data_IF_029649729136
#
_entry.id   IF_029649729136
#
_cell.length_a   1.000
_cell.length_b   1.000
_cell.length_c   1.000
_cell.angle_alpha   90.00
_cell.angle_beta   90.00
_cell.angle_gamma   90.00
#
_symmetry.space_group_name_H-M   'P 1'
#
loop_
_entity.id
_entity.type
_entity.pdbx_description
1 polymer ?
#
# COMPACT_ATOMS: atom_id res chain seq x y z
N UNK A 1 -10.62 16.39 -0.30
CA UNK A 1 -9.06 16.61 0.46
C UNK A 1 -7.80 16.92 -0.52
N UNK A 2 -7.79 15.88 -1.31
CA UNK A 2 -6.90 16.48 -2.61
C UNK A 2 -6.14 17.22 -2.60
N UNK A 3 -7.56 17.90 -3.44
CA UNK A 3 -7.83 19.65 -3.62
C UNK A 3 -7.16 20.76 -3.06
N UNK A 4 -7.74 19.94 -1.50
CA UNK A 4 -7.27 21.33 -0.34
C UNK A 4 -5.89 20.83 0.02
N UNK A 5 -5.27 19.97 -0.58
CA UNK A 5 -3.63 20.03 -0.14
C UNK A 5 -2.90 20.28 -1.33
N UNK A 6 -3.52 20.35 -2.57
CA UNK A 6 -3.01 20.86 -3.48
C UNK A 6 -3.02 22.14 -3.70
N UNK A 7 -3.94 23.03 -2.34
CA UNK A 7 -3.51 24.60 -2.73
C UNK A 7 -5.34 24.59 -3.52
N UNK A 8 -5.99 24.38 -4.03
CA UNK A 8 -7.26 24.22 -4.92
C UNK A 8 -8.57 24.70 -3.91
N UNK A 9 -9.36 25.69 -4.68
CA UNK A 9 -10.31 26.03 -3.33
C UNK A 9 -11.12 24.92 -3.51
N UNK A 10 -11.99 24.13 -2.94
CA UNK A 10 -12.65 23.44 -2.66
C UNK A 10 -14.72 23.86 -3.01
N UNK A 11 -14.53 24.75 -3.81
CA UNK A 11 -16.00 25.38 -3.60
C UNK A 11 -16.65 24.63 -4.50
N UNK A 12 -16.53 24.05 -5.43
CA UNK A 12 -17.52 23.53 -6.62
C UNK A 12 -16.62 22.11 -7.40
N UNK A 13 -17.06 20.81 -7.46
CA UNK A 13 -16.34 19.88 -7.80
C UNK A 13 -16.13 20.04 -9.43
N UNK A 14 -16.29 21.24 -10.09
CA UNK A 14 -16.01 21.98 -11.76
C UNK A 14 -14.67 22.88 -11.01
N UNK A 15 -14.35 23.94 -10.02
CA UNK A 15 -13.53 24.57 -10.10
C UNK A 15 -12.46 23.56 -9.33
N UNK A 16 -12.33 22.55 -8.64
CA UNK A 16 -11.33 21.58 -8.06
C UNK A 16 -10.95 20.72 -9.54
N UNK A 17 -11.26 20.91 -10.23
CA UNK A 17 -11.28 19.51 -11.54
C UNK A 17 -10.25 20.69 -12.13
N UNK A 18 -10.80 22.21 -12.08
CA UNK A 18 -10.09 22.84 -13.40
C UNK A 18 -9.01 23.26 -12.78
N UNK A 19 -8.58 23.69 -11.35
CA UNK A 19 -7.32 23.74 -10.56
C UNK A 19 -6.39 22.77 -10.91
N UNK A 20 -6.66 21.49 -10.36
CA UNK A 20 -6.09 19.87 -10.21
C UNK A 20 -5.39 19.97 -11.81
N UNK A 21 -6.09 20.39 -12.52
CA UNK A 21 -5.40 20.18 -14.18
C UNK A 21 -4.12 21.48 -14.40
N UNK A 22 -4.27 22.28 -13.92
CA UNK A 22 -3.55 23.45 -14.05
C UNK A 22 -2.18 23.54 -13.57
N UNK A 23 -2.08 22.11 -12.26
CA UNK A 23 -0.66 21.97 -11.38
C UNK A 23 0.15 21.41 -12.29
N UNK A 24 1.42 21.81 -11.89
CA UNK A 24 2.33 20.75 -12.59
C UNK A 24 2.72 19.18 -12.00
N UNK A 25 3.18 19.05 -12.54
CA UNK A 25 3.90 17.51 -12.20
C UNK A 25 4.31 17.40 -10.99
N UNK A 26 5.31 18.28 -10.73
CA UNK A 26 6.17 18.17 -9.12
C UNK A 26 5.34 18.45 -7.99
N UNK A 27 4.51 19.13 -8.74
CA UNK A 27 3.43 19.87 -7.13
C UNK A 27 2.49 18.48 -7.31
N UNK A 28 2.01 17.82 -8.04
CA UNK A 28 1.18 17.09 -7.99
C UNK A 28 2.13 15.47 -7.12
N UNK A 29 2.93 15.55 -7.63
CA UNK A 29 3.72 14.03 -7.26
C UNK A 29 4.20 14.90 -5.51
N UNK A 30 4.13 16.12 -4.67
CA UNK A 30 4.05 16.58 -3.54
C UNK A 30 2.88 16.41 -3.04
N UNK A 31 1.79 16.67 -3.19
CA UNK A 31 0.28 16.61 -3.45
C UNK A 31 -0.03 14.85 -2.85
N UNK A 32 0.34 14.16 -4.14
CA UNK A 32 0.47 12.23 -3.75
C UNK A 32 0.99 11.87 -2.73
N UNK A 33 2.72 12.46 -2.18
CA UNK A 33 3.29 12.38 -1.10
C UNK A 33 2.67 12.52 0.11
N UNK A 34 1.65 13.69 0.37
CA UNK A 34 0.83 14.54 1.04
C UNK A 34 -0.29 13.01 1.32
N UNK A 35 -0.41 12.77 0.37
CA UNK A 35 -2.21 12.07 0.65
C UNK A 35 -1.52 10.73 1.43
N UNK A 36 -0.48 10.02 0.82
CA UNK A 36 0.17 9.17 1.85
C UNK A 36 0.05 9.12 3.03
N UNK A 37 0.42 10.58 3.64
CA UNK A 37 0.63 10.81 5.08
C UNK A 37 -1.04 11.31 5.52
N UNK A 38 -2.18 11.06 4.39
CA UNK A 38 -3.22 11.52 4.98
C UNK A 38 -3.79 10.14 5.85
N UNK A 39 -3.90 10.00 6.74
CA UNK A 39 -4.71 9.09 8.27
C UNK A 39 -5.77 8.66 7.77
N UNK A 40 -6.06 7.74 6.87
CA UNK A 40 -7.15 6.44 6.99
C UNK A 40 -6.89 6.08 8.74
N UNK A 41 -8.25 5.93 9.25
CA UNK A 41 -8.29 5.03 10.28
C UNK A 41 -7.49 3.45 9.68
N UNK A 42 -6.79 3.44 10.80
CA UNK A 42 -5.65 2.01 10.89
C UNK A 42 -7.16 0.88 10.37
N UNK A 43 -7.26 0.07 9.27
CA UNK A 43 -7.94 -0.96 9.22
C UNK A 43 -8.25 -1.61 10.26
N UNK A 44 -7.11 -1.87 11.45
CA UNK A 44 -8.05 -2.28 12.19
C UNK A 44 -9.22 -2.19 12.81
N UNK A 45 -8.94 -0.67 13.17
CA UNK A 45 -10.61 0.25 13.82
C UNK A 45 -11.59 0.10 12.71
N UNK A 46 -11.33 0.20 11.59
CA UNK A 46 -12.39 -0.15 10.63
C UNK A 46 -13.08 -1.39 11.11
N UNK A 47 -12.36 -2.09 11.00
CA UNK A 47 -12.97 -3.84 11.15
C UNK A 47 -13.26 -4.08 12.60
N UNK A 48 -12.89 -3.22 13.17
CA UNK A 48 -13.75 -3.21 14.80
C UNK A 48 -14.68 -2.44 15.14
N UNK A 49 -14.76 -1.59 14.43
CA UNK A 49 -16.11 -1.09 14.58
C UNK A 49 -17.33 -1.41 13.73
N UNK A 50 -16.88 -2.14 12.59
CA UNK A 50 -17.97 -2.79 11.48
C UNK A 50 -18.30 -1.31 10.59
N UNK A 51 -17.74 -0.40 10.64
CA UNK A 51 -17.71 0.94 9.63
C UNK A 51 -17.45 0.76 8.26
N UNK A 52 -18.58 -0.50 7.34
CA UNK A 52 -18.16 -0.86 6.39
C UNK A 52 -19.79 -1.39 5.90
N UNK A 53 -19.98 -1.10 4.42
CA UNK A 53 -21.04 -1.57 3.80
C UNK A 53 -21.00 -2.95 3.73
N UNK A 54 -22.18 -3.79 4.18
CA UNK A 54 -21.98 -5.40 4.43
C UNK A 54 -22.83 -5.73 2.97
N UNK A 55 -21.90 -5.80 2.18
CA UNK A 55 -22.12 -6.26 0.59
C UNK A 55 -21.43 -7.72 0.33
N UNK A 56 -22.21 -8.43 -0.62
CA UNK A 56 -21.47 -9.67 -0.73
C UNK A 56 -19.68 -9.37 -1.35
N UNK A 57 -18.81 -9.68 -0.98
CA UNK A 57 -17.36 -9.14 -0.82
C UNK A 57 -16.33 -10.19 -0.99
N UNK A 58 -15.68 -10.32 -1.99
CA UNK A 58 -14.71 -11.35 -2.86
C UNK A 58 -13.74 -11.08 -2.32
N UNK A 59 -12.26 -11.83 -1.20
CA UNK A 59 -11.27 -11.71 -1.48
C UNK A 59 -10.31 -12.84 -1.75
N UNK A 60 -9.38 -12.52 -2.57
CA UNK A 60 -8.37 -13.49 -2.82
C UNK A 60 -7.22 -13.06 -2.51
N UNK A 61 -5.82 -13.84 -3.25
CA UNK A 61 -4.55 -13.70 -3.51
C UNK A 61 -4.43 -14.63 -4.32
N UNK A 62 -3.12 -14.12 -5.25
CA UNK A 62 -2.29 -14.88 -5.92
C UNK A 62 -1.20 -15.39 -5.29
N UNK A 63 -0.94 -16.64 -5.97
CA UNK A 63 0.83 -17.84 -5.34
C UNK A 63 1.49 -16.53 -5.13
N UNK A 64 1.79 -15.63 -6.17
CA UNK A 64 3.08 -14.87 -6.38
C UNK A 64 3.10 -13.41 -6.11
N UNK A 65 2.17 -12.52 -5.59
CA UNK A 65 2.02 -11.65 -5.59
C UNK A 65 3.54 -10.39 -5.77
N UNK A 66 4.61 -11.09 -5.31
CA UNK A 66 6.04 -10.36 -5.46
C UNK A 66 6.65 -11.13 -6.46
N UNK A 67 6.29 -11.92 -7.18
CA UNK A 67 6.99 -13.00 -8.04
C UNK A 67 7.39 -11.70 -9.72
N UNK A 68 6.36 -10.65 -9.70
CA UNK A 68 7.18 -9.85 -11.46
C UNK A 68 6.32 -8.83 -10.94
N UNK A 69 5.46 -8.54 -10.45
CA UNK A 69 4.10 -7.63 -11.12
C UNK A 69 4.84 -5.84 -9.84
N UNK A 70 5.48 -6.67 -8.35
CA UNK A 70 5.42 -5.85 -7.70
C UNK A 70 7.24 -5.56 -7.39
N UNK A 71 8.17 -4.89 -8.09
CA UNK A 71 9.56 -4.54 -7.80
C UNK A 71 9.64 -3.74 -6.71
N UNK A 72 10.36 -4.94 -5.59
CA UNK A 72 10.23 -3.97 -4.49
C UNK A 72 11.38 -2.69 -4.41
N UNK A 73 10.42 -1.62 -4.38
CA UNK A 73 11.28 -0.26 -4.30
C UNK A 73 12.09 0.04 -2.90
N UNK A 74 12.97 -1.42 -2.62
CA UNK A 74 13.61 -1.58 -1.48
C UNK A 74 14.76 -0.43 -1.81
N UNK A 75 14.99 0.35 -1.47
CA UNK A 75 16.30 1.62 -1.21
C UNK A 75 17.49 0.26 -1.21
N UNK A 76 18.36 0.70 -2.28
CA UNK A 76 19.76 0.00 -2.62
C UNK A 76 20.14 -0.27 -1.65
N UNK A 77 20.34 0.79 -0.55
CA UNK A 77 21.37 1.01 1.09
C UNK A 77 20.34 0.04 1.95
N UNK A 78 19.08 -0.51 1.88
CA UNK A 78 18.34 -1.71 3.01
C UNK A 78 18.19 -2.85 2.40
N UNK A 79 18.80 -3.40 1.42
CA UNK A 79 19.16 -4.50 0.64
C UNK A 79 20.39 -5.50 1.76
N UNK A 80 20.73 -4.63 1.69
CA UNK A 80 22.21 -5.50 2.33
C UNK A 80 21.71 -5.71 3.79
N UNK A 81 21.46 -4.65 4.97
CA UNK A 81 21.00 -5.05 5.91
C UNK A 81 19.54 -5.64 6.14
N UNK A 82 18.69 -5.75 5.59
CA UNK A 82 17.42 -6.68 5.80
C UNK A 82 17.91 -8.02 5.03
N UNK A 83 18.82 -8.23 4.01
CA UNK A 83 19.50 -9.83 3.70
C UNK A 83 20.35 -9.88 4.99
N UNK A 84 21.16 -8.98 5.75
CA UNK A 84 21.51 -10.05 7.36
C UNK A 84 20.68 -10.34 8.16
N UNK A 85 20.22 -9.20 8.50
CA UNK A 85 19.24 -9.42 9.63
C UNK A 85 17.94 -10.17 9.59
N UNK A 86 17.73 -10.92 8.62
CA UNK A 86 16.57 -11.60 8.01
C UNK A 86 16.66 -12.80 7.73
N UNK A 87 18.10 -13.39 6.48
CA UNK A 87 18.33 -14.25 6.06
C UNK A 87 19.62 -14.65 6.62
N UNK A 88 20.02 -15.10 7.47
CA UNK A 88 20.88 -15.51 8.63
C UNK A 88 21.34 -16.77 8.49
N UNK A 89 20.58 -17.27 7.60
CA UNK A 89 20.94 -19.29 7.25
C UNK A 89 20.71 -19.88 6.52
N UNK A 90 21.34 -19.65 5.67
CA UNK A 90 21.79 -20.48 4.40
C UNK A 90 22.49 -19.62 2.97
N UNK A 91 23.22 -20.26 2.84
CA UNK A 91 24.47 -19.50 1.63
C UNK A 91 23.46 -19.91 0.03
N UNK A 92 22.29 -20.19 -0.09
CA UNK A 92 21.80 -20.03 -1.44
C UNK A 92 20.89 -18.72 -1.61
N UNK A 93 21.86 -18.08 -1.95
CA UNK A 93 20.93 -16.58 -2.48
C UNK A 93 20.20 -16.41 -3.29
N UNK A 94 19.42 -17.47 -3.77
CA UNK A 94 18.44 -17.52 -4.86
C UNK A 94 16.97 -18.27 -4.20
N UNK A 95 17.49 -19.14 -3.08
CA UNK A 95 16.37 -19.68 -2.30
C UNK A 95 15.22 -18.33 -1.36
N UNK A 96 17.63 -17.73 -0.65
CA UNK A 96 16.74 -16.77 0.39
C UNK A 96 15.86 -15.43 -0.54
N UNK A 97 16.71 -15.33 -1.89
CA UNK A 97 15.55 -13.91 -2.36
C UNK A 97 13.95 -14.63 -2.52
N UNK A 98 13.73 -15.61 -2.79
CA UNK A 98 12.25 -16.44 -3.08
C UNK A 98 11.28 -16.55 -1.90
N UNK A 99 12.41 -16.84 -0.72
CA UNK A 99 11.99 -16.87 0.91
C UNK A 99 11.12 -15.38 1.52
N UNK A 100 12.35 -14.20 0.64
CA UNK A 100 11.69 -12.91 1.12
C UNK A 100 10.72 -12.29 0.80
N UNK A 101 10.31 -12.77 -0.91
CA UNK A 101 9.40 -12.67 -1.75
C UNK A 101 8.18 -13.20 -0.88
N UNK A 102 8.19 -14.24 -0.64
CA UNK A 102 6.98 -15.22 0.13
C UNK A 102 6.63 -14.25 1.12
N UNK A 103 7.48 -14.21 2.20
CA UNK A 103 7.50 -13.83 3.86
C UNK A 103 6.62 -12.60 3.40
N UNK A 104 6.74 -11.45 2.05
CA UNK A 104 6.71 -10.04 1.74
C UNK A 104 5.18 -10.14 1.14
N UNK A 105 5.32 -11.65 0.77
CA UNK A 105 3.50 -11.59 -0.06
C UNK A 105 2.53 -11.68 1.16
N UNK A 106 3.01 -12.70 2.01
CA UNK A 106 1.97 -12.95 3.30
C UNK A 106 2.06 -11.49 3.93
N UNK A 107 3.05 -10.84 4.38
CA UNK A 107 2.85 -10.25 5.12
C UNK A 107 1.72 -8.63 4.31
N UNK A 108 2.42 -8.41 3.52
CA UNK A 108 1.69 -7.76 2.69
C UNK A 108 -0.14 -7.79 2.44
N UNK A 109 -0.08 -8.80 1.43
CA UNK A 109 -1.20 -9.30 0.73
C UNK A 109 -1.90 -10.86 1.42
N UNK A 110 -1.27 -11.58 1.96
CA UNK A 110 -1.62 -13.04 2.55
C UNK A 110 -2.34 -12.64 4.03
N UNK A 111 -2.15 -12.28 5.21
CA UNK A 111 -2.23 -12.09 6.20
C UNK A 111 -3.42 -11.11 6.45
N UNK A 112 -3.14 -10.13 5.40
CA UNK A 112 -4.14 -8.65 5.67
C UNK A 112 -5.43 -9.35 4.86
N UNK A 113 -5.45 -9.59 3.85
CA UNK A 113 -6.79 -10.40 3.33
C UNK A 113 -7.57 -11.39 4.16
N UNK A 114 -6.86 -12.29 4.52
CA UNK A 114 -7.60 -13.50 5.45
C UNK A 114 -7.78 -12.72 6.85
N UNK A 115 -7.50 -11.40 6.82
CA UNK A 115 -8.05 -10.53 8.28
C UNK A 115 -9.31 -10.17 7.73
N UNK A 116 -9.41 -9.64 6.77
CA UNK A 116 -10.54 -8.72 6.01
C UNK A 116 -11.68 -9.52 6.12
N UNK A 117 -11.32 -10.67 5.21
CA UNK A 117 -12.11 -11.79 4.48
C UNK A 117 -13.23 -12.34 5.95
N UNK A 118 -12.33 -12.53 7.12
CA UNK A 118 -12.79 -13.07 8.72
C UNK A 118 -13.70 -11.99 9.27
N UNK A 119 -13.68 -11.11 8.98
CA UNK A 119 -13.94 -9.72 9.73
C UNK A 119 -15.13 -9.23 9.34
N UNK A 120 -15.57 -9.01 7.45
CA UNK A 120 -16.24 -8.86 6.57
C UNK A 120 -17.48 -10.11 7.19
N UNK A 121 -17.50 -11.75 7.83
CA UNK A 121 -18.51 -12.07 8.05
C UNK A 121 -19.07 -11.66 9.02
#
# INVERSE_FOLDING_TARGET
>A
KVAALAGCKTTTSAAMVHCLRQKTEEELLEVTLKMVGVSVPAPEEILAEKSFNNVPYMVGINKQEYGWIIPMNVSKNLIPAAIEEYLGGTDDLVKKKKLFLDLMGDAMFGVPSVIVARNHR
#
